data_IF_657264188185
#
_entry.id   IF_657264188185
#
_cell.length_a   1.000
_cell.length_b   1.000
_cell.length_c   1.000
_cell.angle_alpha   90.00
_cell.angle_beta   90.00
_cell.angle_gamma   90.00
#
_symmetry.space_group_name_H-M   'P 1'
#
loop_
_entity.id
_entity.type
_entity.pdbx_description
1 polymer ?
#
# COMPACT_ATOMS: atom_id res chain seq x y z
N UNK A 1 18.72 5.94 -3.92
CA UNK A 1 18.85 4.27 -4.40
C UNK A 1 17.89 3.84 -3.58
N UNK A 2 17.41 4.14 -2.38
CA UNK A 2 16.44 3.21 -1.18
C UNK A 2 14.99 3.82 -1.60
N UNK A 3 14.67 4.84 -2.03
CA UNK A 3 13.62 5.69 -2.80
C UNK A 3 12.52 4.65 -4.10
N UNK A 4 13.81 4.27 -4.74
CA UNK A 4 13.28 3.64 -5.69
C UNK A 4 13.29 2.21 -5.66
N UNK A 5 13.75 1.75 -4.66
CA UNK A 5 13.42 0.19 -3.69
C UNK A 5 12.17 0.43 -3.26
N UNK A 6 11.92 1.20 -2.48
CA UNK A 6 10.40 1.41 -2.56
C UNK A 6 9.50 1.70 -2.90
N UNK A 7 10.07 2.21 -4.06
CA UNK A 7 8.63 2.32 -5.16
C UNK A 7 8.59 0.66 -5.87
N UNK A 8 9.69 0.32 -6.27
CA UNK A 8 9.48 -0.86 -7.23
C UNK A 8 8.70 -1.75 -5.90
N UNK A 9 8.75 -1.65 -4.71
CA UNK A 9 7.78 -2.88 -3.91
C UNK A 9 6.42 -2.37 -4.17
N UNK A 10 6.11 -1.24 -4.25
CA UNK A 10 4.51 -0.99 -4.80
C UNK A 10 4.42 -1.52 -5.89
N UNK A 11 4.74 -1.33 -6.81
CA UNK A 11 4.52 -1.26 -7.77
C UNK A 11 4.72 -3.34 -8.42
N UNK A 12 5.33 -3.85 -7.48
CA UNK A 12 5.60 -5.97 -7.69
C UNK A 12 4.43 -5.92 -6.33
N UNK A 13 3.94 -5.14 -5.66
CA UNK A 13 2.85 -5.51 -4.68
C UNK A 13 1.18 -5.17 -5.39
N UNK A 14 1.38 -4.48 -6.26
CA UNK A 14 0.14 -3.84 -7.31
C UNK A 14 0.26 -4.75 -8.56
N UNK A 15 1.39 -5.45 -9.10
CA UNK A 15 1.47 -6.57 -10.17
C UNK A 15 1.12 -7.32 -9.85
N UNK A 16 1.41 -8.34 -8.70
CA UNK A 16 0.65 -9.36 -7.69
C UNK A 16 -1.09 -9.49 -7.11
N UNK A 17 -1.01 -8.43 -6.51
CA UNK A 17 -2.89 -7.69 -6.46
C UNK A 17 -3.34 -8.32 -7.82
N UNK A 18 -3.32 -7.75 -9.17
CA UNK A 18 -3.59 -7.47 -10.44
C UNK A 18 -3.59 -9.10 -10.93
N UNK A 19 -2.53 -9.71 -10.98
CA UNK A 19 -2.20 -11.21 -11.68
C UNK A 19 -2.96 -11.66 -10.85
N UNK A 20 -3.42 -11.29 -9.46
CA UNK A 20 -4.39 -12.38 -8.55
C UNK A 20 -6.11 -12.04 -9.26
N UNK A 21 -6.29 -10.81 -9.96
CA UNK A 21 -7.28 -10.73 -10.44
C UNK A 21 -8.25 -10.26 -9.16
N UNK A 22 -7.54 -9.20 -8.44
CA UNK A 22 -8.20 -8.47 -7.53
C UNK A 22 -8.35 -9.36 -6.49
N UNK A 23 -8.05 -10.27 -6.18
CA UNK A 23 -8.85 -10.97 -4.90
C UNK A 23 -7.35 -11.73 -4.02
N UNK A 24 -7.32 -11.73 -3.00
CA UNK A 24 -6.59 -12.02 -1.76
C UNK A 24 -7.11 -12.30 -0.78
N UNK A 25 -6.72 -13.48 -0.22
CA UNK A 25 -7.25 -13.91 1.24
C UNK A 25 -6.21 -13.06 2.33
N UNK A 26 -6.86 -12.85 3.58
CA UNK A 26 -6.75 -11.98 4.06
C UNK A 26 -5.50 -11.36 4.69
N UNK A 27 -4.47 -12.63 4.99
CA UNK A 27 -2.90 -12.62 5.15
C UNK A 27 -2.31 -12.02 4.03
N UNK A 28 -2.53 -12.63 2.67
CA UNK A 28 -2.04 -11.69 1.43
C UNK A 28 -1.93 -10.46 1.07
N UNK A 29 -3.72 -10.40 1.54
CA UNK A 29 -3.78 -8.57 1.28
C UNK A 29 -3.04 -7.74 2.52
N UNK A 30 -3.39 -7.93 3.72
CA UNK A 30 -2.10 -7.69 4.70
C UNK A 30 -0.56 -7.36 4.20
N UNK A 31 -0.19 -8.34 3.80
CA UNK A 31 1.13 -8.55 2.96
C UNK A 31 1.18 -7.27 1.88
N UNK A 32 0.14 -7.32 0.97
CA UNK A 32 0.36 -6.33 -0.05
C UNK A 32 -0.25 -4.92 0.44
N UNK A 33 -1.14 -4.69 1.66
CA UNK A 33 -1.15 -3.46 2.02
C UNK A 33 0.00 -2.55 2.52
N UNK A 34 0.94 -3.27 3.11
CA UNK A 34 2.31 -3.27 3.38
C UNK A 34 3.06 -3.10 2.34
N UNK A 35 3.65 -3.39 1.27
CA UNK A 35 3.92 -3.07 0.61
C UNK A 35 3.59 -1.74 -0.63
N UNK A 36 2.14 -1.89 -0.48
CA UNK A 36 1.85 -0.54 -0.66
C UNK A 36 1.84 0.65 0.15
N UNK A 37 1.87 0.34 1.14
CA UNK A 37 2.33 1.65 2.06
C UNK A 37 3.81 2.05 2.21
N UNK A 38 4.82 1.14 1.96
CA UNK A 38 6.13 1.37 1.78
C UNK A 38 6.39 1.80 0.64
N UNK A 39 5.97 1.70 -0.85
CA UNK A 39 6.49 2.56 -1.90
C UNK A 39 5.38 3.55 -2.30
N UNK A 40 4.09 3.79 -1.50
CA UNK A 40 3.77 5.21 -1.33
C UNK A 40 4.45 6.02 -0.14
N UNK A 41 4.82 5.91 0.43
CA UNK A 41 5.78 6.66 1.23
C UNK A 41 6.65 7.05 0.36
N UNK A 42 7.56 5.91 0.22
CA UNK A 42 9.09 6.18 -1.04
C UNK A 42 8.84 7.24 -2.27
N UNK A 43 7.11 7.16 -2.85
CA UNK A 43 6.91 7.72 -4.07
C UNK A 43 6.60 9.21 -3.48
N UNK A 44 5.61 9.69 -2.43
CA UNK A 44 5.28 10.45 -1.04
C UNK A 44 6.73 11.18 -0.87
N UNK A 45 8.04 11.05 -0.86
CA UNK A 45 9.04 11.61 -0.08
C UNK A 45 9.50 12.25 -1.64
N UNK A 46 9.79 11.29 -2.79
CA UNK A 46 10.37 11.38 -4.06
C UNK A 46 9.06 12.96 -4.50
N UNK A 47 8.04 12.90 -5.01
CA UNK A 47 7.33 13.74 -5.05
C UNK A 47 6.92 15.05 -4.35
N UNK A 48 7.46 15.20 -2.99
CA UNK A 48 7.64 16.01 -2.26
C UNK A 48 9.33 17.06 -3.02
N UNK A 49 10.44 16.09 -2.87
CA UNK A 49 11.25 16.53 -3.31
C UNK A 49 11.46 17.21 -4.80
N UNK A 50 10.88 16.75 -5.17
CA UNK A 50 10.44 17.24 -7.25
C UNK A 50 9.38 18.12 -7.18
N UNK A 51 8.95 18.96 -6.08
CA UNK A 51 8.27 19.84 -5.41
C UNK A 51 6.10 19.85 -6.89
N UNK A 52 6.68 18.21 -6.84
CA UNK A 52 5.48 17.88 -7.69
C UNK A 52 3.80 17.86 -6.35
N UNK A 53 3.34 18.74 -6.27
CA UNK A 53 2.61 18.73 -5.11
C UNK A 53 1.26 18.22 -5.31
N UNK A 54 0.89 18.05 -6.83
CA UNK A 54 -0.60 17.15 -7.49
C UNK A 54 -0.37 15.69 -7.00
N UNK A 55 0.92 15.17 -7.47
CA UNK A 55 1.53 13.91 -7.08
C UNK A 55 1.56 13.54 -5.86
N UNK A 56 2.20 14.23 -5.19
CA UNK A 56 2.33 14.67 -3.15
C UNK A 56 0.81 14.12 -2.80
N UNK A 57 0.40 15.19 -2.91
CA UNK A 57 -1.64 14.95 -2.36
C UNK A 57 -2.33 13.42 -2.78
N UNK A 58 -1.86 13.12 -4.03
CA UNK A 58 -2.50 11.88 -4.23
C UNK A 58 -2.02 10.61 -3.60
N UNK A 59 -0.40 10.71 -3.89
CA UNK A 59 0.07 9.78 -2.56
C UNK A 59 -0.28 9.88 -1.65
N UNK A 60 -0.75 11.09 -0.96
CA UNK A 60 -1.25 10.83 1.02
C UNK A 60 -2.63 10.48 0.89
N UNK A 61 -3.52 10.73 0.01
CA UNK A 61 -4.65 10.03 -0.50
C UNK A 61 -5.15 8.10 -0.45
N UNK A 62 -4.08 8.02 -0.99
CA UNK A 62 -4.02 6.78 -1.54
C UNK A 62 -3.23 5.78 -0.70
N UNK A 63 -2.53 6.76 0.03
CA UNK A 63 -1.32 6.35 1.77
C UNK A 63 -2.76 6.11 2.59
N UNK A 64 -3.81 6.91 2.67
CA UNK A 64 -4.54 7.00 3.94
C UNK A 64 -5.37 5.92 3.57
N UNK A 65 -6.10 5.43 2.66
CA UNK A 65 -6.92 4.52 2.19
C UNK A 65 -6.62 3.56 1.95
N UNK A 66 -5.42 3.14 2.02
CA UNK A 66 -4.57 2.04 1.48
C UNK A 66 -4.69 0.78 3.36
N UNK A 67 -3.86 2.20 4.13
CA UNK A 67 -3.83 2.16 5.54
C UNK A 67 -5.25 1.88 6.20
N UNK A 68 -5.91 2.09 6.51
CA UNK A 68 -7.63 2.26 6.70
C UNK A 68 -8.36 1.12 6.02
N UNK A 69 -8.24 0.64 4.87
CA UNK A 69 -8.37 -0.82 4.19
C UNK A 69 -7.44 -2.03 4.98
N UNK A 70 -6.46 -2.14 5.02
CA UNK A 70 -5.59 -2.43 6.11
C UNK A 70 -5.85 -2.96 7.30
N UNK A 71 -6.05 -1.83 7.95
CA UNK A 71 -6.54 -2.04 9.57
C UNK A 71 -7.90 -2.21 9.56
N UNK A 72 -8.53 -2.27 8.31
CA UNK A 72 -10.30 -2.87 8.68
C UNK A 72 -9.88 -4.18 8.63
N UNK A 73 -9.45 -4.75 7.41
CA UNK A 73 -9.32 -6.33 7.15
C UNK A 73 -8.76 -7.19 8.18
N UNK A 74 -7.18 -6.66 8.87
CA UNK A 74 -6.76 -6.57 9.82
C UNK A 74 -7.86 -7.11 11.54
N UNK A 75 -8.42 -6.27 11.62
CA UNK A 75 -9.51 -5.78 12.68
C UNK A 75 -10.56 -6.98 12.50
N UNK A 76 -11.14 -7.42 11.62
CA UNK A 76 -11.81 -8.49 10.96
C UNK A 76 -11.36 -10.07 11.14
N UNK A 77 -9.75 -10.27 10.75
CA UNK A 77 -9.54 -11.38 11.02
C UNK A 77 -8.75 -11.92 12.31
N UNK A 78 -9.17 -10.84 13.34
CA UNK A 78 -8.70 -10.66 15.01
C UNK A 78 -10.09 -11.36 15.33
N UNK A 79 -11.08 -10.49 15.10
CA UNK A 79 -12.70 -11.02 15.28
C UNK A 79 -13.22 -12.61 15.19
N UNK A 80 -12.76 -12.52 14.07
CA UNK A 80 -12.77 -14.22 13.10
C UNK A 80 -11.84 -15.27 14.26
N UNK A 81 -10.97 -15.14 14.82
CA UNK A 81 -10.11 -15.61 15.83
C UNK A 81 -10.56 -16.11 16.94
N UNK A 82 -11.50 -15.09 17.73
CA UNK A 82 -11.61 -15.12 18.89
C UNK A 82 -13.11 -15.19 18.53
N UNK A 83 -13.49 -15.91 18.04
CA UNK A 83 -15.29 -16.56 17.79
C UNK A 83 -15.50 -17.78 17.54
#
# INVERSE_FOLDING_TARGET
MILWVMISTQLIAWGWFSYCGGKLSDKKFIIFTIGMLIGQLGTGIETYYAEAWRAFVVQGYFFVFTAFGGIQRWRKMKMQINA
#
